data_IF_688448703571
#
_entry.id   IF_688448703571
#
_cell.length_a   1.000
_cell.length_b   1.000
_cell.length_c   1.000
_cell.angle_alpha   90.00
_cell.angle_beta   90.00
_cell.angle_gamma   90.00
#
_symmetry.space_group_name_H-M   'P 1'
#
loop_
_entity.id
_entity.type
_entity.pdbx_description
1 polymer ?
#
# COMPACT_ATOMS: atom_id res chain seq x y z
N UNK A 1 -16.22 -1.50 16.89
CA UNK A 1 -15.35 -0.33 15.94
C UNK A 1 -14.94 0.84 16.64
N UNK A 2 -13.90 1.39 16.79
CA UNK A 2 -13.57 2.36 17.66
C UNK A 2 -12.78 3.14 15.95
N UNK A 3 -13.22 4.72 16.97
CA UNK A 3 -12.98 5.49 15.65
C UNK A 3 -12.28 6.86 15.86
N UNK A 4 -11.24 7.28 14.92
CA UNK A 4 -10.45 8.28 15.06
C UNK A 4 -11.32 9.80 15.80
N UNK A 5 -10.72 10.13 16.42
CA UNK A 5 -11.17 11.62 16.99
C UNK A 5 -10.44 12.78 16.03
N UNK A 6 -11.10 13.83 16.41
CA UNK A 6 -9.95 15.05 15.51
C UNK A 6 -8.90 15.44 16.29
N UNK A 7 -8.04 14.97 15.73
CA UNK A 7 -6.30 15.17 16.82
C UNK A 7 -6.59 17.25 16.44
N UNK A 8 -5.41 17.20 17.02
CA UNK A 8 -5.13 18.78 17.26
C UNK A 8 -3.76 18.51 17.14
N UNK A 9 -3.01 20.01 16.83
CA UNK A 9 -1.63 20.11 16.67
C UNK A 9 -0.62 19.56 17.25
N UNK A 10 -1.29 19.66 18.89
CA UNK A 10 -0.39 18.95 19.83
C UNK A 10 -0.79 17.15 19.98
N UNK A 11 -1.28 16.85 19.88
CA UNK A 11 -1.74 15.46 19.63
C UNK A 11 -0.60 14.72 18.50
N UNK A 12 -1.00 15.20 17.32
CA UNK A 12 0.17 14.77 15.87
C UNK A 12 1.61 15.33 16.45
N UNK A 13 2.20 16.30 17.55
CA UNK A 13 3.41 16.45 17.45
C UNK A 13 3.87 15.66 18.68
N UNK A 14 3.12 15.33 19.36
CA UNK A 14 3.32 14.30 20.56
C UNK A 14 3.58 12.87 19.83
N UNK A 15 2.65 12.52 19.18
CA UNK A 15 2.88 11.36 17.98
C UNK A 15 3.43 11.08 17.41
N UNK A 16 4.64 12.61 16.97
CA UNK A 16 5.35 12.50 16.29
C UNK A 16 6.55 12.13 17.04
N UNK A 17 6.90 12.60 18.20
CA UNK A 17 7.79 12.79 19.12
C UNK A 17 8.12 11.05 19.46
N UNK A 18 6.88 10.48 19.95
CA UNK A 18 6.74 8.93 20.11
C UNK A 18 7.32 8.08 19.16
N UNK A 19 7.01 8.26 17.40
CA UNK A 19 7.57 8.39 16.51
C UNK A 19 9.63 8.38 16.34
N UNK A 20 9.78 9.24 16.81
CA UNK A 20 10.86 9.30 17.18
C UNK A 20 11.00 10.53 16.04
N UNK A 21 10.52 11.41 15.37
CA UNK A 21 10.83 12.20 14.13
C UNK A 21 10.83 13.54 15.10
N UNK A 22 12.06 14.01 14.18
CA UNK A 22 12.93 15.45 14.58
C UNK A 22 13.14 16.11 13.23
N UNK A 23 13.09 15.74 12.18
CA UNK A 23 12.69 16.35 10.23
C UNK A 23 11.93 17.86 10.75
N UNK A 24 12.52 18.98 11.03
CA UNK A 24 11.41 20.40 11.43
C UNK A 24 10.43 20.30 10.25
N UNK A 25 11.26 20.06 9.16
CA UNK A 25 9.80 19.65 7.75
C UNK A 25 8.81 19.08 7.98
N UNK A 26 9.16 17.92 8.14
CA UNK A 26 7.89 17.15 8.92
C UNK A 26 7.05 17.31 9.62
N UNK A 27 7.62 18.45 11.12
CA UNK A 27 6.59 18.61 11.77
C UNK A 27 6.06 20.00 11.67
N UNK A 28 6.71 20.71 10.58
CA UNK A 28 6.23 21.97 10.64
C UNK A 28 4.75 21.60 9.26
N UNK A 29 4.90 20.89 8.90
CA UNK A 29 3.59 20.29 7.97
C UNK A 29 2.51 19.65 8.90
N UNK A 30 3.31 18.66 10.20
CA UNK A 30 2.18 18.48 10.82
C UNK A 30 1.57 19.42 12.03
N UNK A 31 1.94 20.88 11.96
CA UNK A 31 0.97 21.90 12.37
C UNK A 31 0.38 22.48 11.33
N UNK A 32 0.64 22.82 9.89
CA UNK A 32 -0.48 22.71 8.93
C UNK A 32 -1.16 22.05 8.54
N UNK A 33 -1.27 20.58 8.51
CA UNK A 33 -2.34 19.64 8.83
C UNK A 33 -3.16 19.40 9.22
N UNK A 34 -3.04 19.95 10.58
CA UNK A 34 -3.79 19.92 11.79
C UNK A 34 -4.27 20.96 12.41
N UNK A 35 -3.42 22.12 12.30
CA UNK A 35 -4.26 23.56 11.99
C UNK A 35 -4.88 23.99 11.17
N UNK A 36 -4.96 23.67 10.33
CA UNK A 36 -6.27 23.78 9.31
C UNK A 36 -5.60 24.63 7.86
N UNK A 37 -4.37 24.80 7.86
CA UNK A 37 -3.79 25.31 7.24
C UNK A 37 -3.32 24.76 5.69
N UNK A 38 -4.17 24.04 5.25
CA UNK A 38 -3.15 23.31 3.79
C UNK A 38 -5.00 23.45 3.19
N UNK A 39 -4.79 24.11 1.85
CA UNK A 39 -5.75 24.09 0.84
C UNK A 39 -5.47 22.88 -0.29
N UNK A 40 -7.22 22.10 -0.27
CA UNK A 40 -6.97 21.67 -1.49
C UNK A 40 -6.54 21.59 -2.78
N UNK A 41 -7.08 22.68 -3.45
CA UNK A 41 -6.84 23.80 -4.18
C UNK A 41 -5.36 23.66 -4.80
N UNK A 42 -4.48 24.33 -3.62
CA UNK A 42 -3.17 25.00 -3.55
C UNK A 42 -2.32 23.13 -3.51
N UNK A 43 -2.85 22.68 -2.63
CA UNK A 43 -1.81 21.79 -1.97
C UNK A 43 -0.88 22.36 -0.51
N UNK A 44 -0.25 21.39 -0.44
CA UNK A 44 1.25 22.16 0.67
C UNK A 44 2.51 21.53 0.15
N UNK A 45 3.84 21.86 0.75
CA UNK A 45 4.89 21.70 -0.05
C UNK A 45 5.38 21.97 1.68
N UNK A 46 5.82 20.13 1.60
CA UNK A 46 7.12 20.08 3.00
C UNK A 46 8.69 20.03 2.33
N UNK A 47 9.38 20.58 3.05
CA UNK A 47 10.36 21.16 3.04
C UNK A 47 11.10 20.38 3.85
N UNK A 48 11.61 19.36 3.82
CA UNK A 48 12.83 18.35 4.36
C UNK A 48 13.83 18.86 4.74
N UNK A 49 14.40 18.83 6.32
CA UNK A 49 15.58 19.78 6.47
C UNK A 49 16.94 19.48 5.67
N UNK A 50 17.30 19.93 5.45
CA UNK A 50 18.52 19.67 4.98
C UNK A 50 18.85 18.55 3.56
N UNK A 51 17.03 18.22 3.21
CA UNK A 51 17.09 17.71 1.92
C UNK A 51 16.29 17.87 0.70
N UNK A 52 15.42 17.85 0.54
CA UNK A 52 14.78 18.16 -0.88
C UNK A 52 13.53 18.74 -0.34
N UNK A 53 12.24 19.23 -0.95
CA UNK A 53 10.53 19.20 -0.75
C UNK A 53 9.94 18.86 -1.49
N UNK A 54 8.92 18.14 -0.90
CA UNK A 54 7.77 17.16 -1.24
C UNK A 54 6.73 18.35 -1.39
N UNK A 55 5.93 17.99 -2.56
CA UNK A 55 4.69 19.29 -2.98
C UNK A 55 3.20 18.23 -2.41
N UNK A 56 2.77 18.09 -1.74
CA UNK A 56 1.53 17.17 -1.58
C UNK A 56 -0.12 18.18 -2.43
N UNK A 57 -0.26 17.48 -3.18
CA UNK A 57 -1.76 17.71 -4.16
C UNK A 57 -2.74 16.64 -3.83
N UNK A 58 -4.34 16.81 -3.55
CA UNK A 58 -4.82 16.60 -3.04
C UNK A 58 -6.29 16.55 -4.80
N UNK A 59 -6.61 15.15 -5.24
CA UNK A 59 -7.13 15.34 -6.47
C UNK A 59 -8.74 16.08 -5.83
N UNK A 60 -9.43 16.37 -7.12
CA UNK A 60 -10.55 17.07 -6.78
C UNK A 60 -11.58 15.60 -6.02
N UNK A 61 -12.11 15.98 -5.39
CA UNK A 61 -13.06 14.95 -4.79
C UNK A 61 -12.23 13.95 -3.39
N UNK A 62 -11.29 14.44 -3.07
CA UNK A 62 -10.50 13.77 -1.50
C UNK A 62 -11.22 13.75 -1.14
N UNK A 63 -12.11 14.57 -0.68
CA UNK A 63 -12.99 14.77 0.83
C UNK A 63 -14.77 14.69 0.09
N UNK A 64 -15.04 13.91 -0.85
CA UNK A 64 -16.13 14.01 -1.26
C UNK A 64 -17.25 13.31 -0.21
N UNK A 65 -16.29 12.34 0.29
CA UNK A 65 -17.46 11.32 1.66
C UNK A 65 -17.90 12.46 2.59
N UNK A 66 -16.76 13.14 3.22
CA UNK A 66 -17.07 13.96 4.56
C UNK A 66 -17.99 14.95 3.60
N UNK A 67 -17.96 16.12 2.71
CA UNK A 67 -18.79 16.86 2.26
C UNK A 67 -20.23 15.52 2.01
N UNK A 68 -20.41 14.53 1.59
CA UNK A 68 -21.60 14.06 1.72
C UNK A 68 -22.40 13.56 2.87
N UNK A 69 -21.67 13.43 3.65
CA UNK A 69 -22.01 12.81 4.85
C UNK A 69 -21.92 13.43 5.76
N UNK A 70 -21.61 14.81 6.31
CA UNK A 70 -21.18 15.42 7.19
C UNK A 70 -21.63 16.65 7.05
N UNK A 71 -23.25 17.03 7.61
CA UNK A 71 -24.33 18.23 7.22
C UNK A 71 -23.54 19.66 7.52
N UNK A 72 -22.43 19.58 8.08
CA UNK A 72 -22.20 21.01 8.86
C UNK A 72 -20.36 20.77 8.65
N UNK A 73 -20.12 19.84 7.42
CA UNK A 73 -18.58 20.27 7.15
C UNK A 73 -17.78 21.33 6.73
N UNK A 74 -18.94 22.11 6.47
CA UNK A 74 -17.72 23.89 5.54
C UNK A 74 -17.90 24.17 7.05
N UNK A 75 -18.88 24.44 7.91
CA UNK A 75 -19.03 24.89 8.89
C UNK A 75 -18.29 24.74 10.37
N UNK A 76 -17.31 23.35 9.89
CA UNK A 76 -16.35 22.69 10.97
C UNK A 76 -14.83 23.19 10.33
N UNK A 77 -14.16 23.64 9.23
CA UNK A 77 -13.62 23.94 8.89
C UNK A 77 -12.74 23.53 7.56
N UNK A 78 -14.37 22.87 7.35
CA UNK A 78 -14.29 21.56 5.79
C UNK A 78 -12.74 20.78 5.57
N UNK A 79 -12.04 21.30 4.22
CA UNK A 79 -10.88 20.55 4.06
C UNK A 79 -10.00 20.65 5.17
N UNK A 80 -9.33 21.55 5.48
CA UNK A 80 -8.09 21.72 6.08
C UNK A 80 -8.92 21.34 8.18
N UNK A 81 -9.86 21.72 8.48
CA UNK A 81 -10.28 21.88 9.69
C UNK A 81 -11.30 20.74 9.59
N UNK A 82 -11.81 19.96 9.71
CA UNK A 82 -12.59 18.84 9.69
C UNK A 82 -12.07 17.63 8.60
N UNK A 83 -11.76 17.26 7.95
CA UNK A 83 -11.13 15.91 7.07
C UNK A 83 -9.86 15.56 7.26
N UNK A 84 -9.07 16.86 6.75
CA UNK A 84 -7.49 16.26 7.09
C UNK A 84 -7.05 16.03 8.93
N UNK A 85 -7.70 16.25 9.78
CA UNK A 85 -7.00 16.21 11.31
C UNK A 85 -7.81 14.96 11.68
N UNK A 86 -9.05 14.33 11.09
CA UNK A 86 -9.13 12.82 11.29
C UNK A 86 -8.49 11.92 10.55
N UNK A 87 -7.18 11.76 10.06
CA UNK A 87 -6.33 10.80 9.37
C UNK A 87 -5.42 11.57 10.67
N UNK A 88 -5.23 9.67 11.11
CA UNK A 88 -4.42 9.61 12.09
C UNK A 88 -2.76 10.46 11.80
N UNK A 89 -2.52 11.05 12.90
CA UNK A 89 -0.33 11.20 12.48
C UNK A 89 0.23 10.75 11.72
N UNK A 90 0.31 9.29 12.79
CA UNK A 90 1.31 8.05 12.02
C UNK A 90 1.18 7.93 10.60
N UNK A 91 0.05 8.29 10.20
CA UNK A 91 -0.39 7.92 8.95
C UNK A 91 0.42 8.91 7.93
N UNK A 92 0.65 10.29 8.02
CA UNK A 92 0.95 11.60 7.80
C UNK A 92 2.93 10.86 8.01
N UNK A 93 3.12 11.11 9.11
CA UNK A 93 4.66 11.00 9.21
C UNK A 93 5.13 9.53 8.57
N UNK A 94 4.76 8.60 8.53
CA UNK A 94 5.03 7.58 7.92
C UNK A 94 5.45 7.42 6.02
N UNK A 95 3.91 8.18 6.02
CA UNK A 95 4.00 9.03 4.12
C UNK A 95 5.41 9.82 3.92
N UNK A 96 5.52 10.92 4.79
CA UNK A 96 6.11 11.95 4.46
C UNK A 96 7.63 11.58 5.41
N UNK A 97 8.03 11.06 5.99
CA UNK A 97 9.18 9.94 6.56
C UNK A 97 9.64 9.06 5.00
N UNK A 98 8.21 8.01 4.52
CA UNK A 98 8.94 7.23 3.20
C UNK A 98 9.03 8.36 1.70
N UNK A 99 8.62 9.53 1.71
CA UNK A 99 8.67 10.32 1.20
C UNK A 99 10.06 11.25 0.76
N UNK A 100 10.91 11.16 1.96
CA UNK A 100 11.74 12.31 2.35
C UNK A 100 12.90 10.85 1.84
N UNK A 101 12.70 9.73 2.14
CA UNK A 101 14.01 8.73 1.97
C UNK A 101 13.74 8.17 0.73
N UNK A 102 12.81 8.16 0.54
CA UNK A 102 12.80 7.55 -1.20
C UNK A 102 13.35 8.93 -1.99
N UNK A 103 13.59 9.95 -1.67
CA UNK A 103 13.65 11.18 -3.00
C UNK A 103 12.48 11.85 -3.42
N UNK A 104 11.48 11.90 -2.93
CA UNK A 104 9.61 12.36 -3.93
C UNK A 104 9.54 13.41 -3.36
N UNK A 105 9.79 14.03 -4.82
CA UNK A 105 9.41 15.22 -4.79
C UNK A 105 7.67 15.79 -4.91
N UNK A 106 7.15 14.84 -5.12
CA UNK A 106 5.43 15.22 -4.93
C UNK A 106 5.03 13.88 -4.94
N UNK A 107 3.54 14.10 -4.44
CA UNK A 107 2.73 13.05 -4.17
C UNK A 107 1.31 13.84 -4.33
N UNK A 108 0.54 12.78 -4.91
CA UNK A 108 -0.87 13.44 -5.04
C UNK A 108 -1.61 12.44 -4.38
N UNK A 109 -2.01 12.49 -3.09
CA UNK A 109 -3.73 12.11 -2.37
C UNK A 109 -4.56 12.38 -3.04
N UNK A 110 -5.60 11.28 -3.18
CA UNK A 110 -6.75 11.02 -3.46
C UNK A 110 -7.68 10.69 -2.31
N UNK A 111 -7.45 9.84 -1.06
CA UNK A 111 -8.22 9.53 -0.01
C UNK A 111 -7.50 10.01 1.27
N UNK A 112 -7.96 10.09 2.12
CA UNK A 112 -7.82 10.00 3.81
C UNK A 112 -9.30 9.37 4.60
N UNK A 113 -9.35 10.12 5.70
CA UNK A 113 -10.69 9.86 6.48
C UNK A 113 -11.69 10.14 5.27
N UNK A 114 -12.58 8.61 5.52
CA UNK A 114 -13.88 8.74 5.12
C UNK A 114 -14.77 8.27 5.98
N UNK A 115 -16.03 9.20 6.85
CA UNK A 115 -16.84 8.74 7.85
C UNK A 115 -17.78 7.41 7.11
N UNK A 116 -18.44 7.37 6.20
CA UNK A 116 -19.64 6.82 5.92
C UNK A 116 -18.97 5.19 5.27
N UNK A 117 -18.24 5.82 4.11
CA UNK A 117 -17.71 4.73 3.15
C UNK A 117 -16.43 4.27 2.99
N UNK A 118 -15.86 3.07 1.63
CA UNK A 118 -14.74 2.28 2.19
C UNK A 118 -14.67 1.51 3.20
N UNK A 119 -13.83 0.98 2.88
CA UNK A 119 -12.44 0.06 4.10
C UNK A 119 -12.75 0.71 4.99
N UNK A 120 -12.69 -0.70 6.31
CA UNK A 120 -12.30 -0.13 7.85
C UNK A 120 -10.62 1.14 8.11
N UNK A 121 -9.51 0.96 7.37
CA UNK A 121 -8.81 2.02 7.53
C UNK A 121 -9.08 3.10 7.15
N UNK A 122 -10.22 3.52 6.19
CA UNK A 122 -10.33 5.19 6.10
C UNK A 122 -11.09 5.53 7.37
N UNK A 123 -11.99 4.66 7.39
CA UNK A 123 -13.07 5.24 8.03
C UNK A 123 -12.12 5.40 9.68
N UNK A 124 -11.89 4.53 9.99
CA UNK A 124 -11.25 4.93 11.36
C UNK A 124 -9.86 5.85 10.99
N UNK A 125 -9.64 6.45 10.02
CA UNK A 125 -8.33 7.19 10.11
C UNK A 125 -7.43 6.95 9.66
N UNK A 126 -6.81 5.42 9.55
CA UNK A 126 -5.81 5.03 10.05
C UNK A 126 -4.99 4.67 8.24
N UNK A 127 -6.15 4.99 6.90
CA UNK A 127 -5.44 4.55 5.78
C UNK A 127 -5.45 6.06 4.84
N UNK A 128 -4.26 6.05 4.49
CA UNK A 128 -4.40 7.50 2.88
C UNK A 128 -4.17 6.39 1.70
N UNK A 129 -4.59 7.29 0.36
CA UNK A 129 -4.48 6.71 -0.94
C UNK A 129 -3.92 7.63 -1.64
N UNK A 130 -3.05 7.21 -2.30
CA UNK A 130 -2.06 7.81 -3.02
C UNK A 130 -2.22 7.74 -4.87
N UNK A 131 -1.99 7.90 -5.55
CA UNK A 131 -2.47 8.05 -7.33
C UNK A 131 -1.18 8.03 -7.52
N UNK A 132 -0.12 9.34 -7.49
CA UNK A 132 1.25 9.22 -8.25
C UNK A 132 1.54 9.87 -7.33
N UNK A 133 2.89 9.82 -7.41
CA UNK A 133 4.25 10.35 -7.36
C UNK A 133 5.09 10.54 -7.97
N UNK A 134 6.22 11.63 -7.79
CA UNK A 134 7.40 12.13 -8.21
C UNK A 134 8.63 12.39 -8.01
N UNK A 135 9.71 11.17 -8.27
CA UNK A 135 11.04 11.99 -7.85
C UNK A 135 11.80 13.40 -8.09
N UNK A 136 12.38 13.88 -6.45
CA UNK A 136 13.39 15.35 -7.06
C UNK A 136 13.75 15.29 -8.60
N UNK A 137 14.56 14.40 -9.35
CA UNK A 137 14.98 14.25 -10.75
C UNK A 137 13.93 14.81 -11.52
N UNK A 138 12.29 14.36 -11.31
CA UNK A 138 11.44 14.61 -12.29
C UNK A 138 10.62 12.92 -12.93
N UNK A 139 11.28 11.78 -12.56
CA UNK A 139 10.32 10.67 -12.97
C UNK A 139 8.95 10.36 -11.78
N UNK A 140 8.42 10.41 -12.84
CA UNK A 140 7.12 9.79 -12.45
C UNK A 140 6.37 8.72 -12.28
N UNK A 141 5.78 8.39 -11.52
CA UNK A 141 5.17 7.32 -10.75
C UNK A 141 3.40 7.36 -10.94
N UNK A 142 2.72 6.84 -11.51
CA UNK A 142 1.01 6.86 -10.93
C UNK A 142 0.71 5.08 -11.01
N UNK A 143 0.92 5.08 -10.00
CA UNK A 143 -0.43 4.17 -9.17
C UNK A 143 -1.27 3.75 -10.03
N UNK A 144 -0.99 2.92 -11.13
CA UNK A 144 -2.34 2.84 -11.82
C UNK A 144 -1.45 1.45 -13.24
N UNK A 145 -1.92 0.16 -12.84
CA UNK A 145 -1.64 -1.01 -13.46
C UNK A 145 -1.51 -0.79 -14.77
N UNK A 146 -2.45 0.00 -16.01
CA UNK A 146 -2.73 0.24 -16.79
C UNK A 146 -2.14 1.39 -17.06
N UNK A 147 -1.48 2.32 -16.18
CA UNK A 147 -0.58 3.66 -16.77
C UNK A 147 1.00 3.08 -17.50
N UNK A 148 1.42 3.26 -18.65
CA UNK A 148 3.13 3.51 -18.58
C UNK A 148 3.52 4.18 -17.59
N UNK A 149 3.56 4.75 -17.29
CA UNK A 149 4.47 5.60 -16.20
C UNK A 149 4.00 4.52 -14.89
N UNK A 150 3.83 3.62 -14.74
CA UNK A 150 3.70 2.53 -13.41
C UNK A 150 4.71 1.90 -13.85
N UNK A 151 5.49 1.83 -14.23
CA UNK A 151 6.67 1.00 -15.25
C UNK A 151 7.99 1.67 -15.39
N UNK A 152 9.11 1.18 -14.84
CA UNK A 152 10.40 2.29 -15.09
C UNK A 152 10.91 1.71 -16.59
N UNK A 153 10.40 0.56 -17.48
CA UNK A 153 10.52 -0.24 -18.61
C UNK A 153 9.69 -1.30 -19.04
N UNK A 154 9.28 -1.44 -20.57
CA UNK A 154 8.53 -3.00 -21.02
C UNK A 154 9.30 -4.26 -19.90
N UNK A 155 10.29 -4.31 -19.62
CA UNK A 155 11.21 -5.68 -19.02
C UNK A 155 10.33 -5.78 -17.52
N UNK A 156 10.35 -5.05 -16.81
CA UNK A 156 9.69 -4.67 -15.79
C UNK A 156 8.66 -4.99 -15.64
N UNK A 157 7.31 -4.89 -16.38
CA UNK A 157 6.32 -4.91 -16.72
C UNK A 157 5.92 -6.64 -17.62
N UNK A 158 6.88 -6.74 -18.24
CA UNK A 158 6.89 -7.96 -18.43
C UNK A 158 6.97 -9.11 -17.61
N UNK A 159 8.40 -8.92 -16.63
CA UNK A 159 8.70 -9.69 -15.33
C UNK A 159 7.60 -9.71 -14.24
N UNK A 160 6.60 -8.89 -14.18
CA UNK A 160 5.80 -8.93 -13.22
C UNK A 160 4.14 -9.50 -13.81
N UNK A 161 3.95 -9.51 -14.93
CA UNK A 161 3.41 -10.22 -15.73
C UNK A 161 3.44 -11.61 -15.29
N UNK A 162 5.10 -12.20 -15.67
CA UNK A 162 5.58 -13.66 -15.54
C UNK A 162 5.57 -13.70 -14.65
N UNK A 163 5.16 -13.10 -13.37
CA UNK A 163 5.48 -13.42 -11.98
C UNK A 163 4.30 -13.45 -11.23
N UNK A 164 2.74 -12.51 -11.57
CA UNK A 164 1.19 -12.98 -11.75
C UNK A 164 1.03 -14.24 -12.11
N UNK A 165 1.15 -14.71 -13.67
CA UNK A 165 1.24 -15.81 -14.00
C UNK A 165 1.51 -17.25 -13.51
N UNK A 166 3.16 -17.47 -13.31
CA UNK A 166 3.92 -18.27 -12.27
C UNK A 166 3.14 -18.51 -10.89
N UNK A 167 2.35 -17.53 -9.74
CA UNK A 167 1.83 -17.66 -8.55
C UNK A 167 0.17 -18.14 -9.27
N UNK A 168 -0.25 -18.00 -10.11
CA UNK A 168 -1.50 -18.48 -10.77
C UNK A 168 -0.81 -19.87 -11.15
N UNK A 169 0.03 -20.63 -11.48
CA UNK A 169 0.27 -22.29 -12.15
C UNK A 169 0.69 -22.89 -10.61
N UNK A 170 1.04 -22.19 -9.71
CA UNK A 170 1.50 -22.53 -8.47
C UNK A 170 0.09 -22.64 -7.26
N UNK A 171 -1.19 -21.94 -7.40
CA UNK A 171 -1.86 -22.11 -6.82
C UNK A 171 -3.28 -23.10 -7.21
N UNK A 172 -2.60 -23.49 -8.89
CA UNK A 172 -3.20 -24.25 -9.74
C UNK A 172 -2.42 -26.00 -9.18
N UNK A 173 -1.29 -26.07 -9.15
CA UNK A 173 -0.88 -26.77 -8.71
C UNK A 173 -1.14 -27.12 -7.08
N UNK A 174 -1.24 -26.34 -6.03
CA UNK A 174 -1.32 -26.56 -4.67
C UNK A 174 -2.87 -27.48 -5.15
N UNK A 175 -3.62 -26.92 -5.84
CA UNK A 175 -4.96 -27.40 -5.95
C UNK A 175 -5.09 -28.90 -6.02
N UNK A 176 -3.97 -28.59 -7.73
CA UNK A 176 -3.89 -30.22 -7.68
C UNK A 176 -3.33 -31.24 -6.54
N UNK A 177 -2.58 -30.35 -5.94
CA UNK A 177 -1.50 -31.35 -4.83
C UNK A 177 -2.37 -32.00 -3.72
N UNK A 178 -3.46 -31.25 -3.11
CA UNK A 178 -4.38 -31.59 -2.29
C UNK A 178 -5.51 -32.58 -2.86
N UNK A 179 -5.85 -32.56 -4.28
CA UNK A 179 -6.96 -33.13 -4.86
C UNK A 179 -6.13 -34.86 -4.85
N UNK A 180 -4.93 -34.93 -5.49
CA UNK A 180 -3.90 -36.21 -5.53
C UNK A 180 -3.69 -36.86 -4.16
N UNK A 181 -3.34 -35.75 -3.21
CA UNK A 181 -2.80 -36.47 -1.78
C UNK A 181 -4.39 -37.46 -1.27
N UNK A 182 -5.30 -36.77 -1.06
CA UNK A 182 -7.15 -37.08 -1.22
C UNK A 182 -7.08 -38.44 -1.78
N UNK A 183 -6.78 -38.19 -2.95
CA UNK A 183 -7.18 -39.78 -3.69
C UNK A 183 -6.38 -41.14 -3.22
N UNK A 184 -5.32 -40.50 -3.17
CA UNK A 184 -4.01 -41.79 -2.21
C UNK A 184 -4.35 -42.18 -1.30
N UNK A 185 -5.03 -41.06 -0.39
CA UNK A 185 -5.78 -41.60 1.05
C UNK A 185 -7.03 -42.69 0.81
N UNK A 186 -7.43 -42.29 -0.37
CA UNK A 186 -8.99 -43.35 -0.85
C UNK A 186 -8.84 -44.55 -1.25
N UNK A 187 -8.03 -44.59 -1.91
CA UNK A 187 -7.29 -46.01 -3.12
C UNK A 187 -7.25 -47.29 -2.46
N UNK A 188 -7.94 -48.27 -2.63
CA UNK A 188 -7.74 -49.31 -2.42
C UNK A 188 -7.38 -49.93 -3.17
N UNK A 189 -6.52 -51.27 -3.13
CA UNK A 189 -6.34 -52.76 -4.28
C UNK A 189 -5.79 -51.75 -5.84
N UNK A 190 -5.80 -51.98 -6.86
CA UNK A 190 -5.58 -52.01 -8.47
C UNK A 190 -5.21 -50.56 -7.91
N UNK A 191 -6.37 -49.74 -7.60
CA UNK A 191 -6.06 -47.98 -8.04
C UNK A 191 -5.59 -47.16 -6.83
N UNK A 192 -4.65 -48.13 -6.09
CA UNK A 192 -3.37 -47.18 -5.46
C UNK A 192 -2.49 -46.71 -6.04
N UNK A 193 -1.83 -47.89 -7.18
CA UNK A 193 -0.82 -47.89 -7.92
C UNK A 193 -1.08 -46.88 -8.93
N UNK A 194 -2.41 -46.42 -9.67
CA UNK A 194 -2.59 -45.17 -10.34
C UNK A 194 -2.72 -43.97 -9.49
N UNK A 195 -3.12 -44.10 -8.36
CA UNK A 195 -3.29 -43.10 -7.56
C UNK A 195 -1.63 -42.47 -6.63
N UNK A 196 -1.30 -43.94 -6.56
CA UNK A 196 0.28 -43.14 -6.29
C UNK A 196 1.43 -42.39 -7.52
N UNK A 197 0.75 -43.01 -8.86
CA UNK A 197 1.78 -42.74 -9.80
C UNK A 197 0.96 -41.02 -10.29
N UNK A 198 0.19 -40.55 -9.81
CA UNK A 198 -0.39 -39.14 -10.01
C UNK A 198 0.09 -38.72 -9.35
N UNK A 199 0.26 -39.15 -8.01
CA UNK A 199 0.28 -38.13 -6.57
C UNK A 199 2.12 -37.77 -6.82
N UNK A 200 2.61 -38.42 -7.44
CA UNK A 200 4.31 -37.92 -7.78
C UNK A 200 3.87 -37.01 -9.06
N UNK A 201 3.38 -37.29 -10.15
CA UNK A 201 3.34 -36.54 -11.21
C UNK A 201 3.34 -35.24 -10.96
N UNK A 202 1.65 -34.88 -9.71
CA UNK A 202 1.57 -33.75 -9.99
C UNK A 202 2.66 -32.95 -8.24
N UNK A 203 3.03 -33.89 -7.73
CA UNK A 203 4.52 -33.35 -6.92
C UNK A 203 5.62 -32.21 -7.54
N UNK A 204 5.70 -33.39 -8.28
CA UNK A 204 6.91 -33.03 -9.46
C UNK A 204 6.28 -31.41 -9.82
N UNK A 205 5.29 -31.51 -10.53
CA UNK A 205 4.32 -30.42 -11.16
C UNK A 205 4.17 -29.00 -10.26
N UNK A 206 4.22 -29.64 -8.69
CA UNK A 206 4.21 -28.40 -7.98
C UNK A 206 5.42 -28.24 -7.56
N UNK A 207 6.41 -28.86 -7.77
CA UNK A 207 7.90 -28.51 -7.39
C UNK A 207 8.46 -27.46 -8.51
N UNK A 208 8.06 -28.07 -10.09
CA UNK A 208 8.45 -26.69 -10.96
C UNK A 208 7.36 -25.83 -10.94
N UNK A 209 6.56 -25.33 -10.50
CA UNK A 209 5.53 -24.54 -10.38
C UNK A 209 6.35 -23.72 -9.40
N UNK A 210 6.57 -24.22 -8.33
CA UNK A 210 7.56 -23.50 -6.86
C UNK A 210 8.91 -22.85 -7.52
N UNK A 211 9.31 -23.66 -8.41
CA UNK A 211 10.97 -23.32 -8.93
C UNK A 211 10.54 -22.11 -10.32
N UNK A 212 9.21 -21.99 -10.45
CA UNK A 212 9.12 -20.78 -11.66
C UNK A 212 8.69 -19.43 -11.39
N UNK A 213 7.45 -19.69 -9.55
CA UNK A 213 7.45 -18.61 -9.58
C UNK A 213 8.67 -17.79 -8.27
N UNK A 214 9.38 -18.95 -8.08
CA UNK A 214 11.13 -18.20 -7.41
C UNK A 214 11.62 -17.23 -8.74
N UNK A 215 11.52 -18.19 -9.65
CA UNK A 215 12.47 -17.40 -11.03
C UNK A 215 11.75 -16.52 -11.46
N UNK A 216 10.46 -16.09 -11.59
CA UNK A 216 9.84 -15.16 -12.10
C UNK A 216 10.15 -13.75 -11.18
N UNK A 217 9.96 -14.70 -10.04
CA UNK A 217 10.20 -13.34 -8.75
C UNK A 217 11.32 -12.30 -8.55
N UNK A 218 12.29 -13.66 -8.84
CA UNK A 218 13.98 -12.82 -9.06
C UNK A 218 14.35 -12.21 -10.12
N UNK A 219 13.53 -12.57 -11.55
CA UNK A 219 13.38 -11.36 -12.76
C UNK A 219 12.74 -10.22 -12.50
N UNK A 220 11.36 -9.85 -11.64
CA UNK A 220 10.63 -8.72 -11.66
C UNK A 220 11.62 -7.81 -10.46
N UNK A 221 12.09 -8.80 -9.03
CA UNK A 221 13.16 -8.15 -8.17
C UNK A 221 13.73 -7.63 -9.49
N UNK A 222 14.49 -8.25 -10.05
CA UNK A 222 15.95 -7.20 -10.72
C UNK A 222 15.73 -5.84 -11.39
N UNK A 223 14.92 -6.38 -12.10
CA UNK A 223 14.34 -5.02 -13.35
C UNK A 223 13.46 -4.05 -12.24
N UNK A 224 12.66 -4.62 -10.69
CA UNK A 224 12.05 -3.18 -10.03
C UNK A 224 13.22 -2.87 -9.24
N UNK A 225 14.40 -3.12 -8.98
CA UNK A 225 15.41 -2.61 -7.95
C UNK A 225 15.63 -0.84 -8.44
N UNK A 226 15.64 -0.26 -7.26
CA UNK A 226 16.05 1.06 -7.84
C UNK A 226 15.18 2.11 -8.33
N UNK A 227 14.03 1.41 -8.65
CA UNK A 227 13.04 2.17 -9.45
C UNK A 227 12.57 3.40 -8.06
N UNK A 228 11.47 4.72 -8.89
CA UNK A 228 11.22 5.59 -7.78
C UNK A 228 9.75 4.12 -6.71
N UNK A 229 9.31 3.52 -7.84
CA UNK A 229 8.29 3.04 -6.92
C UNK A 229 8.93 1.68 -5.70
N UNK A 230 10.17 1.36 -6.42
CA UNK A 230 10.96 -0.12 -5.28
C UNK A 230 11.34 1.15 -4.02
N UNK A 231 12.05 2.08 -4.53
CA UNK A 231 12.41 3.25 -3.25
C UNK A 231 11.47 3.55 -2.32
N UNK A 232 10.12 3.87 -2.79
CA UNK A 232 9.34 4.00 -2.05
C UNK A 232 8.36 2.88 -0.98
N UNK A 233 8.39 1.66 -1.77
CA UNK A 233 7.78 0.44 -1.05
C UNK A 233 8.90 0.12 -0.16
N UNK A 234 10.75 0.18 -0.21
CA UNK A 234 11.32 0.22 0.81
C UNK A 234 10.82 0.70 1.97
N UNK A 235 11.06 2.07 1.43
CA UNK A 235 10.59 3.32 2.82
C UNK A 235 8.99 2.92 3.38
N UNK A 236 8.28 2.39 2.77
CA UNK A 236 7.12 2.15 3.38
C UNK A 236 7.50 1.04 4.66
N UNK A 237 7.38 -0.34 3.79
CA UNK A 237 7.83 -1.50 4.65
C UNK A 237 8.64 -1.53 5.72
N UNK A 238 9.91 -0.96 5.59
CA UNK A 238 10.98 -0.33 6.96
C UNK A 238 10.21 0.46 7.71
N UNK A 239 9.17 1.19 7.38
CA UNK A 239 8.30 2.46 8.34
C UNK A 239 7.94 1.61 9.19
N UNK A 240 8.26 1.63 11.00
CA UNK A 240 7.53 1.05 11.82
C UNK A 240 5.66 1.42 11.84
N UNK A 241 5.61 2.14 11.56
CA UNK A 241 4.16 2.96 11.70
C UNK A 241 3.65 2.34 10.70
N UNK A 242 3.70 1.56 9.43
CA UNK A 242 3.16 1.49 8.82
C UNK A 242 2.56 -0.28 9.23
N UNK A 243 1.36 -0.44 8.80
CA UNK A 243 0.94 -1.94 9.16
C UNK A 243 0.72 -2.34 7.54
N UNK A 244 -0.30 -2.19 6.64
CA UNK A 244 -0.46 -2.16 5.25
C UNK A 244 0.22 -1.71 4.52
N UNK A 245 0.32 -2.22 2.92
CA UNK A 245 1.23 -1.42 1.86
C UNK A 245 0.16 -2.50 0.68
N UNK A 246 -1.03 -1.87 0.16
CA UNK A 246 -1.42 -2.19 -0.89
C UNK A 246 -1.32 -1.09 -2.05
N UNK A 247 -0.85 -2.03 -3.23
CA UNK A 247 -0.54 -0.96 -4.29
C UNK A 247 -0.30 -1.85 -5.78
N UNK A 248 -0.48 -1.87 -6.87
CA UNK A 248 -0.59 -2.41 -8.30
C UNK A 248 0.08 -3.42 -8.10
N UNK A 249 1.51 -3.39 -7.43
CA UNK A 249 2.84 -4.43 -8.18
C UNK A 249 2.72 -5.24 -6.72
N UNK A 250 2.54 -4.92 -5.70
CA UNK A 250 2.59 -5.85 -4.62
C UNK A 250 1.51 -5.30 -3.34
N UNK A 251 1.26 -6.82 -3.20
CA UNK A 251 0.43 -6.50 -1.53
C UNK A 251 1.36 -7.22 -0.39
N UNK A 252 1.07 -6.30 1.27
CA UNK A 252 1.53 -6.35 2.37
C UNK A 252 0.30 -6.19 3.03
N UNK A 253 -0.29 -7.32 3.71
CA UNK A 253 -1.20 -7.04 4.35
C UNK A 253 -0.80 -6.66 6.47
N UNK A 254 0.62 -6.77 6.71
CA UNK A 254 1.22 -7.05 7.25
C UNK A 254 2.81 -6.77 7.33
N UNK A 255 3.05 -5.43 7.22
CA UNK A 255 4.68 -4.98 7.58
C UNK A 255 5.45 -5.87 8.42
N UNK A 256 4.59 -6.42 9.55
CA UNK A 256 5.06 -6.37 10.56
C UNK A 256 5.48 -8.14 10.97
N UNK A 257 5.11 -8.96 10.26
CA UNK A 257 5.13 -10.92 10.49
C UNK A 257 6.44 -11.09 9.56
N UNK A 258 7.08 -10.36 8.99
CA UNK A 258 8.48 -10.73 8.63
C UNK A 258 7.89 -11.56 6.99
N UNK A 259 6.77 -11.88 6.88
CA UNK A 259 6.54 -12.13 5.53
C UNK A 259 6.49 -11.63 4.39
N UNK A 260 7.16 -12.02 3.37
CA UNK A 260 7.53 -10.73 2.30
C UNK A 260 6.11 -10.89 1.63
N UNK A 261 6.21 -9.57 0.58
CA UNK A 261 4.79 -9.21 0.09
C UNK A 261 4.21 -10.16 -0.88
N UNK A 262 3.20 -10.13 -1.14
CA UNK A 262 3.37 -10.94 -2.76
C UNK A 262 2.68 -10.07 -3.23
N UNK A 263 2.67 -10.87 -4.48
CA UNK A 263 2.31 -9.86 -5.83
C UNK A 263 0.72 -9.78 -5.97
N UNK A 264 0.18 -8.35 -6.57
CA UNK A 264 -0.43 -8.02 -6.52
C UNK A 264 -1.37 -8.48 -8.17
N UNK A 265 -2.33 -9.97 -7.90
CA UNK A 265 -3.15 -10.67 -9.46
C UNK A 265 -4.54 -9.78 -9.71
N UNK A 266 -4.67 -8.85 -9.09
CA UNK A 266 -5.68 -7.61 -9.62
C UNK A 266 -7.16 -8.52 -9.93
N UNK A 267 -7.50 -9.96 -8.99
CA UNK A 267 -8.27 -10.93 -9.26
C UNK A 267 -9.48 -10.43 -8.43
N UNK A 268 -10.03 -10.45 -7.07
CA UNK A 268 -10.87 -10.04 -6.43
C UNK A 268 -10.62 -9.22 -5.22
N UNK A 269 -11.50 -8.57 -3.99
CA UNK A 269 -11.41 -7.99 -3.24
C UNK A 269 -10.50 -6.65 -2.86
N UNK A 270 -9.52 -6.63 -1.94
CA UNK A 270 -8.24 -6.07 -2.13
C UNK A 270 -7.65 -5.86 -3.49
N UNK A 271 -6.72 -6.95 -4.28
CA UNK A 271 -6.37 -6.73 -5.34
C UNK A 271 -7.01 -6.08 -6.19
N UNK A 272 -8.46 -6.26 -6.41
CA UNK A 272 -8.97 -5.41 -7.66
C UNK A 272 -9.53 -4.21 -7.23
N UNK A 273 -9.02 -3.62 -6.12
CA UNK A 273 -9.45 -2.83 -5.06
C UNK A 273 -8.34 -1.40 -5.59
N UNK A 274 -7.19 -1.71 -4.99
CA UNK A 274 -5.80 -1.04 -5.25
C UNK A 274 -5.19 -1.17 -6.60
N UNK A 275 -5.66 -1.48 -7.53
CA UNK A 275 -5.06 -1.57 -8.59
C UNK A 275 -4.58 -0.40 -9.46
N UNK A 276 -4.92 0.48 -9.04
CA UNK A 276 -5.01 1.97 -9.42
C UNK A 276 -4.96 2.74 -8.56
N UNK A 277 -3.89 2.27 -6.94
CA UNK A 277 -3.93 3.83 -6.20
C UNK A 277 -3.19 2.84 -5.16
N UNK A 278 -1.59 3.13 -4.94
CA UNK A 278 -1.36 2.68 -3.60
C UNK A 278 -1.77 3.46 -2.71
N UNK A 279 -2.60 2.46 -1.41
CA UNK A 279 -3.07 2.12 -0.10
C UNK A 279 -2.05 1.96 1.12
N UNK A 280 -2.14 3.06 1.91
CA UNK A 280 -0.98 2.51 3.17
C UNK A 280 -2.16 2.74 4.15
N UNK A 281 -1.64 2.09 5.89
CA UNK A 281 -2.50 1.78 6.79
C UNK A 281 -1.27 1.61 7.91
N UNK A 282 -1.56 2.84 8.61
CA UNK A 282 -0.93 3.25 9.85
C UNK A 282 -1.29 1.99 11.06
N UNK A 283 -0.15 1.67 11.72
CA UNK A 283 -0.25 0.95 13.38
C UNK A 283 -0.79 1.69 13.89
N UNK A 284 -2.07 1.59 14.68
CA UNK A 284 -2.45 2.09 15.85
C UNK A 284 -3.08 1.17 17.01
N UNK A 285 -2.55 0.43 18.20
CA UNK A 285 -2.93 -0.50 18.83
C UNK A 285 -4.62 -0.16 19.87
N UNK A 286 -4.60 0.77 19.68
CA UNK A 286 -6.37 1.22 20.46
C UNK A 286 -7.25 0.72 19.35
N UNK A 287 -6.60 1.75 18.08
CA UNK A 287 -7.75 1.28 16.83
C UNK A 287 -7.61 0.31 15.99
N UNK A 288 -6.87 -0.88 16.20
CA UNK A 288 -6.70 -1.69 15.95
C UNK A 288 -5.61 -2.77 17.04
N UNK A 289 -6.76 -3.01 17.38
CA UNK A 289 -6.29 -4.09 19.04
C UNK A 289 -5.71 -5.34 18.35
#
# INVERSE_FOLDING_TARGET
LRFSHKYTVADALALAAEAGETDAGVLTALRALYGGNVSKAAGYTVAFAGKHSCKLSFQSGVDSNCVQNIQRYLSLGGFGGAALPRVHPRSWIALLQAARDANVGALEITSGWRPMTGKAPHRIGLGLDIKSAKSVAGTALVFDKDSPAMWSGPEEKEAHQDWIESEADLDKANVEMVAAQKALKTAHDEGKTLAKQRFEDVKKRQIDALGGRKQSKEKYSKHHKGTLADNLEQALFKNPLIRQVFQPLVMDANTRDKVEPEVNRYRVGNEATHKNHLHVTAVDAYLTP
#
